data_IF_847341499430
#
_entry.id   IF_847341499430
#
_cell.length_a   1.000
_cell.length_b   1.000
_cell.length_c   1.000
_cell.angle_alpha   90.00
_cell.angle_beta   90.00
_cell.angle_gamma   90.00
#
_symmetry.space_group_name_H-M   'P 1'
#
loop_
_entity.id
_entity.type
_entity.pdbx_description
1 polymer ?
#
# COMPACT_ATOMS: atom_id res chain seq x y z
N UNK A 1 21.46 71.04 -6.77
CA UNK A 1 22.11 69.37 -6.99
C UNK A 1 21.69 68.67 -6.00
N UNK A 2 20.40 67.97 -6.78
CA UNK A 2 19.78 67.19 -5.63
C UNK A 2 20.09 65.86 -5.96
N UNK A 3 20.54 64.81 -4.52
CA UNK A 3 21.07 63.76 -4.65
C UNK A 3 20.15 62.72 -5.11
N UNK A 4 20.59 61.43 -5.83
CA UNK A 4 20.09 60.67 -6.84
C UNK A 4 19.52 59.43 -5.49
N UNK A 5 19.74 59.55 -4.22
CA UNK A 5 19.79 58.57 -3.09
C UNK A 5 18.69 57.63 -2.68
N UNK A 6 17.38 58.49 -3.37
CA UNK A 6 16.24 57.77 -3.15
C UNK A 6 15.59 56.34 -3.97
N UNK A 7 16.48 56.61 -5.18
CA UNK A 7 15.74 55.62 -6.04
C UNK A 7 16.45 54.20 -5.84
N UNK A 8 17.46 54.04 -5.43
CA UNK A 8 18.36 52.80 -5.29
C UNK A 8 17.65 52.45 -3.86
N UNK A 9 17.30 52.99 -2.79
CA UNK A 9 16.34 52.54 -1.97
C UNK A 9 14.83 51.43 -2.14
N UNK A 10 14.24 52.41 -3.37
CA UNK A 10 13.05 51.61 -4.08
C UNK A 10 13.37 50.48 -4.92
N UNK A 11 14.38 50.55 -5.92
CA UNK A 11 14.73 49.23 -6.46
C UNK A 11 15.26 48.36 -5.67
N UNK A 12 15.64 48.90 -4.39
CA UNK A 12 16.21 47.33 -3.46
C UNK A 12 14.74 47.14 -2.85
N UNK A 13 13.97 47.28 -2.42
CA UNK A 13 13.08 47.24 -1.73
C UNK A 13 11.67 46.44 -2.40
N UNK A 14 11.61 47.11 -4.10
CA UNK A 14 10.68 46.01 -4.63
C UNK A 14 11.17 44.82 -4.96
N UNK A 15 13.11 44.83 -5.46
CA UNK A 15 13.80 43.46 -5.60
C UNK A 15 13.04 42.31 -4.47
N UNK A 16 13.23 42.99 -3.06
CA UNK A 16 13.06 42.39 -1.72
C UNK A 16 11.41 41.30 -1.75
N UNK A 17 10.56 42.62 -2.15
CA UNK A 17 9.23 42.20 -2.42
C UNK A 17 9.17 41.21 -3.53
N UNK A 18 9.37 41.58 -4.37
CA UNK A 18 9.82 40.52 -5.86
C UNK A 18 9.94 38.76 -5.60
N UNK A 19 11.19 39.12 -4.71
CA UNK A 19 12.36 38.10 -3.98
C UNK A 19 11.50 37.05 -2.81
N UNK A 20 10.54 37.82 -2.13
CA UNK A 20 9.50 36.91 -1.31
C UNK A 20 9.15 36.63 -1.68
N UNK A 21 7.72 37.32 -2.94
CA UNK A 21 6.60 36.87 -3.12
C UNK A 21 7.03 35.68 -4.42
N UNK A 22 8.24 35.20 -4.65
CA UNK A 22 8.46 34.65 -5.67
C UNK A 22 8.53 33.19 -4.39
N UNK A 23 9.58 33.36 -3.58
CA UNK A 23 9.78 32.25 -2.95
C UNK A 23 8.61 31.99 -2.21
N UNK A 24 7.43 32.93 -1.47
CA UNK A 24 6.04 32.21 -1.77
C UNK A 24 4.96 31.65 -2.53
N UNK A 25 5.94 31.54 -3.95
CA UNK A 25 5.15 31.09 -5.50
C UNK A 25 5.79 29.79 -4.95
N UNK A 26 6.70 29.74 -5.10
CA UNK A 26 7.34 28.14 -5.10
C UNK A 26 7.45 27.14 -4.37
N UNK A 27 7.10 28.13 -2.89
CA UNK A 27 6.42 27.16 -1.06
C UNK A 27 5.42 26.68 -2.18
N UNK A 28 4.49 27.73 -2.56
CA UNK A 28 3.10 27.37 -2.79
C UNK A 28 3.19 26.16 -3.49
N UNK A 29 4.28 26.13 -5.05
CA UNK A 29 3.94 24.99 -5.54
C UNK A 29 4.62 23.71 -4.83
N UNK A 30 5.46 24.00 -4.19
CA UNK A 30 6.18 22.69 -3.81
C UNK A 30 5.04 22.05 -2.55
N UNK A 31 3.80 23.04 -1.71
CA UNK A 31 3.07 22.45 -1.39
C UNK A 31 1.89 21.11 -1.79
N UNK A 32 2.03 22.03 -2.83
CA UNK A 32 0.88 21.39 -3.84
C UNK A 32 1.41 20.31 -4.53
N UNK A 33 2.86 20.14 -4.84
CA UNK A 33 3.25 18.69 -5.34
C UNK A 33 2.92 17.69 -4.05
N UNK A 34 3.71 18.34 -2.98
CA UNK A 34 3.73 17.28 -1.47
C UNK A 34 1.96 17.16 -1.61
N UNK A 35 1.19 17.81 -1.56
CA UNK A 35 -0.64 17.37 -1.42
C UNK A 35 -0.94 16.68 -2.15
N UNK A 36 -0.49 16.74 -3.44
CA UNK A 36 -1.31 15.75 -4.57
C UNK A 36 -0.23 14.44 -4.24
N UNK A 37 0.62 14.29 -3.91
CA UNK A 37 1.70 13.19 -3.43
C UNK A 37 1.24 12.13 -2.46
N UNK A 38 0.61 12.75 -1.44
CA UNK A 38 0.08 12.30 -0.26
C UNK A 38 -0.94 11.99 -0.83
N UNK A 39 -1.57 12.75 -0.88
CA UNK A 39 -3.33 12.44 -1.24
C UNK A 39 -3.10 11.16 -2.07
N UNK A 40 -2.28 10.85 -3.48
CA UNK A 40 -2.65 10.33 -4.06
C UNK A 40 -1.98 8.52 -3.59
N UNK A 41 -1.11 8.48 -2.74
CA UNK A 41 -0.52 7.48 -1.53
C UNK A 41 -1.36 6.90 -0.72
N UNK A 42 -1.91 8.37 -0.20
CA UNK A 42 -2.82 8.14 0.68
C UNK A 42 -4.15 7.48 0.27
N UNK A 43 -4.44 7.71 -0.55
CA UNK A 43 -5.75 6.72 -1.32
C UNK A 43 -5.61 5.54 -1.98
N UNK A 44 -4.34 5.60 -2.36
CA UNK A 44 -3.91 4.18 -2.75
C UNK A 44 -4.03 2.98 -1.57
N UNK A 45 -3.61 3.53 -0.61
CA UNK A 45 -3.95 2.87 0.96
C UNK A 45 -4.98 2.56 1.42
N UNK A 46 -5.65 3.59 1.48
CA UNK A 46 -7.47 3.32 1.98
C UNK A 46 -8.22 2.94 1.61
N UNK A 47 -7.79 2.71 -0.11
CA UNK A 47 -8.81 1.87 -0.56
C UNK A 47 -8.16 0.21 -0.90
N UNK A 48 -7.47 -0.31 0.24
CA UNK A 48 -6.47 -1.16 -0.33
C UNK A 48 -5.81 -1.56 -1.56
N UNK A 49 -5.64 -0.79 -1.96
CA UNK A 49 -4.90 -1.32 -3.65
C UNK A 49 -3.56 -1.10 -3.46
N UNK A 50 -2.98 -0.55 -2.98
CA UNK A 50 -1.29 -0.32 -2.53
C UNK A 50 -0.71 -1.75 -2.05
N UNK A 51 -1.54 -2.57 -1.40
CA UNK A 51 -0.34 -3.77 -0.96
C UNK A 51 -1.20 -5.16 -0.97
N UNK A 52 -2.63 -4.89 -1.28
CA UNK A 52 -4.14 -5.84 -1.18
C UNK A 52 -4.26 -6.26 0.30
N UNK A 53 -5.05 -7.52 0.74
CA UNK A 53 -5.33 -8.82 1.68
C UNK A 53 -4.33 -9.25 1.52
N UNK A 54 -3.77 -9.94 2.59
CA UNK A 54 -3.17 -11.33 2.99
C UNK A 54 -4.24 -12.13 2.98
N UNK A 55 -4.49 -13.31 2.73
CA UNK A 55 -5.26 -14.59 2.83
C UNK A 55 -4.84 -15.69 3.05
N UNK A 56 -5.94 -16.87 2.93
CA UNK A 56 -4.83 -18.13 2.65
C UNK A 56 -4.13 -18.48 1.10
N UNK A 57 -4.35 -17.61 0.23
CA UNK A 57 -3.64 -17.86 -1.02
C UNK A 57 -2.48 -16.87 -0.56
N UNK A 58 -1.63 -17.09 0.39
CA UNK A 58 -0.53 -16.61 0.87
C UNK A 58 0.12 -17.70 1.59
N UNK A 59 -0.55 -18.75 1.84
CA UNK A 59 -0.41 -19.05 3.28
C UNK A 59 0.88 -20.49 3.20
N UNK A 60 1.37 -20.83 1.67
CA UNK A 60 2.20 -21.71 1.67
C UNK A 60 3.74 -20.69 1.22
N UNK A 61 3.70 -19.43 0.87
CA UNK A 61 5.10 -19.23 1.02
C UNK A 61 6.01 -18.74 1.85
N UNK A 62 7.40 -19.88 1.92
CA UNK A 62 8.25 -19.98 3.00
C UNK A 62 8.71 -18.13 3.39
N UNK A 63 9.49 -18.01 4.47
CA UNK A 63 10.27 -17.00 4.97
C UNK A 63 11.53 -16.87 3.84
N UNK A 64 12.00 -18.03 3.74
CA UNK A 64 12.94 -17.79 2.64
C UNK A 64 13.19 -17.48 1.27
N UNK A 65 11.65 -17.57 0.81
CA UNK A 65 10.95 -17.46 -0.76
C UNK A 65 10.56 -16.23 -0.79
N UNK A 66 10.90 -15.27 0.35
CA UNK A 66 10.18 -14.00 -0.03
C UNK A 66 11.73 -13.04 0.06
N UNK A 67 11.71 -11.94 -1.38
CA UNK A 67 12.19 -10.68 -1.20
C UNK A 67 12.25 -10.05 0.27
N UNK A 68 13.11 -9.07 0.45
CA UNK A 68 12.72 -7.89 1.95
C UNK A 68 11.54 -7.16 1.44
N UNK A 69 11.29 -7.18 0.57
CA UNK A 69 10.19 -6.05 -0.28
C UNK A 69 8.89 -6.84 0.06
N UNK A 70 8.93 -8.08 -0.50
CA UNK A 70 7.97 -9.26 -0.11
C UNK A 70 7.17 -9.48 1.23
N UNK A 71 8.30 -9.53 1.61
CA UNK A 71 8.15 -9.60 3.38
C UNK A 71 7.18 -8.67 3.91
N UNK A 72 7.92 -6.96 3.65
CA UNK A 72 7.15 -6.22 3.80
C UNK A 72 5.27 -5.83 3.32
N UNK A 73 5.72 -6.17 2.37
CA UNK A 73 4.30 -6.01 1.76
C UNK A 73 2.96 -7.31 2.60
N UNK A 74 3.19 -8.36 2.52
CA UNK A 74 2.53 -9.23 3.31
C UNK A 74 3.01 -8.74 4.59
N UNK A 75 3.48 -8.10 5.80
CA UNK A 75 3.77 -7.87 6.64
C UNK A 75 2.38 -6.79 7.04
N UNK A 76 2.35 -5.78 6.20
CA UNK A 76 1.16 -4.88 5.84
C UNK A 76 -0.02 -5.62 5.40
N UNK A 77 -0.23 -5.91 4.53
CA UNK A 77 -1.43 -6.50 3.65
C UNK A 77 -2.38 -7.48 4.79
N UNK A 78 -1.42 -8.24 6.11
CA UNK A 78 -1.91 -8.92 7.22
C UNK A 78 -2.86 -8.35 7.74
N UNK A 79 -2.16 -6.47 7.73
CA UNK A 79 -2.69 -5.76 8.70
C UNK A 79 -3.74 -4.51 8.43
N UNK A 80 -4.76 -5.16 7.84
CA UNK A 80 -5.67 -3.72 7.24
C UNK A 80 -6.07 -2.37 8.04
N UNK A 81 -5.96 -2.83 9.51
CA UNK A 81 -5.75 -1.73 10.25
C UNK A 81 -4.23 -0.46 10.16
N UNK A 82 -3.13 -1.07 9.90
CA UNK A 82 -2.12 -0.75 10.24
C UNK A 82 -1.89 0.16 8.78
N UNK A 83 -3.01 -0.38 7.42
CA UNK A 83 -2.64 -0.36 6.03
C UNK A 83 -3.50 1.20 6.38
N UNK A 84 -4.87 0.97 6.74
CA UNK A 84 -6.11 2.48 6.70
C UNK A 84 -5.47 3.26 7.15
N UNK A 85 -4.83 3.35 8.87
CA UNK A 85 -4.52 4.53 9.32
C UNK A 85 -2.95 4.96 8.88
N UNK A 86 -1.89 4.16 8.50
CA UNK A 86 -0.98 4.81 7.37
C UNK A 86 -1.71 5.77 6.39
N UNK A 87 -2.16 4.91 5.35
CA UNK A 87 -3.53 5.91 4.32
C UNK A 87 -3.63 7.04 4.87
N UNK A 88 -4.61 7.07 5.62
CA UNK A 88 -4.88 8.31 6.37
C UNK A 88 -4.34 9.09 7.02
N UNK A 89 -3.17 9.24 7.70
CA UNK A 89 -2.25 10.17 7.90
C UNK A 89 -1.45 10.55 6.52
N UNK A 90 -1.00 9.78 5.63
CA UNK A 90 -1.06 10.02 4.24
C UNK A 90 -1.57 11.23 3.62
N UNK A 91 -2.92 10.63 3.38
CA UNK A 91 -3.96 11.37 2.99
C UNK A 91 -4.74 12.80 3.79
N UNK A 92 -4.98 12.79 5.10
CA UNK A 92 -4.92 13.97 6.10
C UNK A 92 -3.46 14.62 5.68
N UNK A 93 -2.56 14.48 5.78
CA UNK A 93 -1.44 15.16 5.36
C UNK A 93 -1.61 16.20 4.21
N UNK A 94 -1.74 15.06 3.03
CA UNK A 94 -2.21 15.92 1.95
C UNK A 94 -3.27 17.52 1.56
N UNK A 95 -4.40 16.36 2.52
CA UNK A 95 -5.51 17.18 3.12
C UNK A 95 -5.16 19.18 3.59
N UNK A 96 -4.67 18.24 4.60
CA UNK A 96 -4.13 19.30 5.31
C UNK A 96 -3.24 20.68 5.20
N UNK A 97 -2.15 19.63 4.06
CA UNK A 97 -1.30 20.36 3.08
C UNK A 97 -2.21 21.77 2.15
N UNK A 98 -3.18 21.35 1.73
CA UNK A 98 -4.11 22.31 0.44
C UNK A 98 -5.05 23.45 1.30
N UNK A 99 -5.16 23.13 2.70
CA UNK A 99 -5.68 24.69 3.59
C UNK A 99 -4.33 24.78 4.03
N UNK A 100 -4.30 26.60 3.67
CA UNK A 100 -3.82 27.53 4.19
C UNK A 100 -3.56 27.72 6.02
N UNK A 101 -4.27 27.27 6.77
CA UNK A 101 -4.46 26.92 8.32
C UNK A 101 -3.93 25.55 8.77
N UNK A 102 -3.72 24.63 8.04
CA UNK A 102 -3.77 23.24 8.53
C UNK A 102 -1.69 23.09 8.04
N UNK A 103 -1.35 23.80 6.93
CA UNK A 103 -0.04 23.86 6.28
C UNK A 103 0.94 23.01 7.49
N UNK A 104 0.64 23.93 8.76
CA UNK A 104 2.08 23.07 9.82
C UNK A 104 2.06 21.67 10.17
N UNK A 105 0.17 21.62 10.53
CA UNK A 105 -0.05 19.73 11.08
C UNK A 105 0.53 19.24 9.77
N UNK A 106 -0.22 19.17 8.16
CA UNK A 106 -0.01 18.93 7.08
C UNK A 106 1.53 18.26 6.75
N UNK A 107 2.63 19.33 7.52
CA UNK A 107 4.10 18.95 7.02
C UNK A 107 4.43 18.28 7.88
N UNK A 108 4.28 18.80 9.25
CA UNK A 108 4.25 17.38 10.59
C UNK A 108 3.90 16.05 10.34
N UNK A 109 2.79 15.55 10.08
CA UNK A 109 2.27 14.42 9.18
C UNK A 109 3.06 13.93 8.19
N UNK A 110 2.92 14.42 7.57
CA UNK A 110 3.71 14.56 6.19
C UNK A 110 5.39 14.07 6.60
N UNK A 111 5.90 14.98 7.50
CA UNK A 111 7.30 14.70 7.67
C UNK A 111 7.30 13.19 8.26
N UNK A 112 6.52 13.22 9.28
CA UNK A 112 6.74 11.94 10.04
C UNK A 112 6.27 10.73 9.49
N UNK A 113 5.36 10.77 8.61
CA UNK A 113 4.85 9.53 7.82
C UNK A 113 5.70 9.16 6.61
N UNK A 114 6.40 9.88 5.79
CA UNK A 114 7.59 9.89 5.26
C UNK A 114 8.49 9.59 5.50
N UNK A 115 9.11 9.99 7.03
CA UNK A 115 9.91 9.36 7.67
C UNK A 115 9.69 8.18 7.57
N UNK A 116 8.78 7.11 8.28
CA UNK A 116 8.60 6.05 8.32
C UNK A 116 8.89 5.08 7.17
N UNK A 117 8.09 5.68 6.15
CA UNK A 117 8.00 4.89 5.09
C UNK A 117 9.65 5.30 4.57
N UNK A 118 10.28 6.46 4.73
CA UNK A 118 11.72 5.60 4.23
C UNK A 118 12.08 4.97 5.42
N UNK A 119 12.26 5.02 6.46
CA UNK A 119 12.75 3.83 7.45
C UNK A 119 12.41 2.05 6.89
N UNK A 120 11.15 2.26 6.26
CA UNK A 120 10.94 1.01 5.83
C UNK A 120 10.99 0.63 4.06
N UNK A 121 11.67 1.57 3.62
CA UNK A 121 12.15 1.68 2.22
C UNK A 121 13.35 1.15 2.29
N UNK A 122 14.76 1.44 3.14
CA UNK A 122 15.50 1.19 3.81
C UNK A 122 15.66 -0.08 4.48
N UNK A 123 15.10 -0.02 5.47
CA UNK A 123 15.09 -1.66 5.68
C UNK A 123 14.57 -2.64 5.26
N UNK A 124 13.57 -2.63 4.58
CA UNK A 124 12.88 -3.67 3.19
C UNK A 124 13.62 -3.80 2.16
N UNK A 125 14.37 -2.39 1.58
CA UNK A 125 15.15 -2.40 0.42
C UNK A 125 13.94 -2.55 -0.56
N UNK A 126 12.87 -1.48 -0.61
CA UNK A 126 12.12 -1.11 -1.61
C UNK A 126 12.53 -0.14 -2.26
N UNK A 127 12.26 -0.18 -3.52
CA UNK A 127 13.00 0.48 -4.80
C UNK A 127 12.41 2.02 -4.36
N UNK A 128 11.33 2.53 -3.56
CA UNK A 128 10.95 4.01 -3.84
C UNK A 128 11.53 4.79 -2.85
N UNK A 129 12.73 4.58 -1.80
CA UNK A 129 13.59 5.20 -1.21
C UNK A 129 14.05 6.50 -1.48
N UNK A 130 14.17 6.38 -2.53
CA UNK A 130 14.95 8.11 -2.77
C UNK A 130 13.77 9.51 -2.95
N UNK A 131 12.44 8.72 -3.67
CA UNK A 131 11.00 9.25 -3.33
C UNK A 131 10.79 10.14 -2.21
N UNK A 132 10.69 8.70 -1.43
CA UNK A 132 10.46 9.36 0.11
C UNK A 132 11.13 10.01 0.66
N UNK A 133 12.39 10.06 0.59
CA UNK A 133 13.47 10.96 1.37
C UNK A 133 13.12 12.44 0.73
N UNK A 134 12.88 12.65 -0.45
CA UNK A 134 12.72 13.68 -0.96
C UNK A 134 11.29 14.11 -0.33
N UNK A 135 10.31 13.62 0.17
CA UNK A 135 9.18 14.11 0.43
C UNK A 135 9.38 14.52 1.69
N UNK A 136 10.02 13.71 2.59
CA UNK A 136 10.53 14.37 4.07
C UNK A 136 11.29 15.14 3.62
N UNK A 137 12.17 15.61 2.79
CA UNK A 137 12.78 17.32 2.53
C UNK A 137 11.58 17.83 2.48
N UNK A 138 10.98 17.67 1.31
CA UNK A 138 10.00 19.13 1.25
C UNK A 138 8.68 18.96 1.87
N UNK A 139 8.72 18.25 2.90
CA UNK A 139 7.58 18.24 3.75
C UNK A 139 8.53 19.48 4.99
N UNK A 140 9.29 19.32 5.25
CA UNK A 140 10.22 19.62 6.24
C UNK A 140 10.56 21.13 5.48
N UNK A 141 10.95 21.96 3.98
CA UNK A 141 10.94 22.95 3.57
C UNK A 141 9.23 23.67 3.66
N UNK A 142 8.54 22.92 3.39
CA UNK A 142 6.95 23.67 3.81
C UNK A 142 7.23 23.58 5.05
N UNK A 143 7.25 23.00 6.20
CA UNK A 143 7.51 23.55 7.61
C UNK A 143 8.58 25.00 7.70
N UNK A 144 9.37 25.22 7.11
CA UNK A 144 10.31 26.29 7.99
C UNK A 144 9.31 27.41 8.09
N UNK A 145 8.62 27.61 7.24
CA UNK A 145 7.77 29.33 7.83
C UNK A 145 7.26 29.30 9.10
N UNK A 146 7.17 27.82 9.51
CA UNK A 146 6.27 27.55 10.64
C UNK A 146 7.54 27.64 11.41
N UNK A 147 8.57 27.27 11.86
CA UNK A 147 8.67 26.62 12.75
C UNK A 147 9.74 27.51 14.12
N UNK A 148 9.47 28.82 13.95
CA UNK A 148 9.62 29.98 15.17
C UNK A 148 8.56 29.44 16.01
N UNK A 149 7.24 29.36 15.49
CA UNK A 149 6.13 29.31 16.38
C UNK A 149 5.87 27.67 17.05
N UNK A 150 6.27 26.83 16.17
CA UNK A 150 6.79 25.32 16.90
C UNK A 150 7.36 25.41 18.06
N UNK A 151 8.46 26.59 17.64
CA UNK A 151 9.25 25.94 18.71
C UNK A 151 9.25 26.90 19.74
N UNK A 152 8.53 27.93 19.37
CA UNK A 152 7.73 28.96 20.81
C UNK A 152 6.87 27.83 21.62
N UNK A 153 6.08 27.02 20.90
CA UNK A 153 4.98 26.46 21.34
C UNK A 153 5.26 25.14 22.01
N UNK A 154 6.30 24.82 21.83
CA UNK A 154 6.88 22.90 22.59
C UNK A 154 7.83 23.53 23.72
N UNK A 155 8.29 24.64 23.64
CA UNK A 155 9.47 25.34 24.99
C UNK A 155 8.87 26.23 25.75
N UNK A 156 7.77 26.79 25.27
CA UNK A 156 7.12 27.15 26.20
C UNK A 156 7.03 28.74 26.36
N UNK A 157 8.31 28.76 25.32
CA UNK A 157 9.22 30.17 25.48
C UNK A 157 8.32 31.53 24.52
N UNK A 158 7.53 32.39 25.65
CA UNK A 158 6.49 33.16 24.72
C UNK A 158 5.19 33.38 24.17
N UNK A 159 4.85 34.39 23.67
CA UNK A 159 3.62 34.90 22.65
C UNK A 159 3.81 34.22 21.37
N UNK A 160 2.71 33.47 21.19
CA UNK A 160 2.41 32.37 19.56
C UNK A 160 2.23 33.28 18.89
N UNK A 161 2.51 34.54 18.18
CA UNK A 161 2.16 35.63 17.25
C UNK A 161 0.99 34.58 15.99
N UNK A 162 0.80 35.19 15.24
CA UNK A 162 -0.29 34.86 14.08
C UNK A 162 0.45 34.26 13.53
N UNK A 163 0.24 33.04 12.08
CA UNK A 163 1.17 32.53 11.64
C UNK A 163 1.41 33.61 10.36
N UNK A 164 2.30 33.03 9.23
CA UNK A 164 2.55 33.68 8.50
C UNK A 164 1.39 33.62 7.13
N UNK A 165 1.20 34.89 6.62
CA UNK A 165 0.27 35.04 6.02
C UNK A 165 0.49 35.87 4.64
N UNK A 166 0.80 35.11 3.35
CA UNK A 166 1.53 35.73 2.41
C UNK A 166 0.35 36.34 1.78
N UNK A 167 0.00 37.51 1.12
CA UNK A 167 -0.66 38.23 0.09
C UNK A 167 -0.03 37.65 -1.07
N UNK A 168 -0.21 37.05 -1.86
CA UNK A 168 0.02 36.40 -3.19
C UNK A 168 -0.75 37.06 -4.10
N UNK A 169 -2.11 37.40 -4.24
CA UNK A 169 -2.83 38.75 -4.84
C UNK A 169 -3.31 39.45 -4.02
N UNK A 170 -2.90 40.86 -4.36
CA UNK A 170 -3.32 41.84 -3.55
C UNK A 170 -4.82 42.48 -3.24
N UNK A 171 -5.87 41.60 -3.48
CA UNK A 171 -7.03 41.64 -3.86
C UNK A 171 -8.09 41.30 -3.00
N UNK A 172 -8.74 42.61 -2.00
CA UNK A 172 -9.29 42.74 -0.66
C UNK A 172 -10.55 40.89 -0.73
N UNK A 173 -11.61 41.21 -1.51
CA UNK A 173 -12.52 41.12 -1.76
C UNK A 173 -11.62 38.98 -1.94
N UNK A 174 -10.94 38.64 -3.03
CA UNK A 174 -10.78 37.48 -2.91
C UNK A 174 -10.14 37.19 -2.16
N UNK A 175 -9.76 37.47 -1.01
CA UNK A 175 -9.09 36.84 0.50
C UNK A 175 -10.33 36.49 1.67
N UNK A 176 -11.46 36.86 1.79
CA UNK A 176 -12.77 36.67 2.19
C UNK A 176 -13.46 35.26 1.29
N UNK A 177 -13.70 35.62 -0.11
CA UNK A 177 -14.13 34.13 -1.32
C UNK A 177 -13.30 33.14 -0.57
N UNK A 178 -11.88 33.22 -0.76
CA UNK A 178 -10.56 32.51 -1.18
C UNK A 178 -11.01 31.53 0.68
N UNK A 179 -11.34 32.30 1.64
CA UNK A 179 -11.20 31.81 2.55
C UNK A 179 -12.51 30.46 2.96
N UNK A 180 -13.29 30.52 1.65
CA UNK A 180 -14.43 29.24 1.91
C UNK A 180 -13.95 28.42 0.87
N UNK A 181 -13.58 28.98 -0.71
CA UNK A 181 -13.65 28.78 -1.94
C UNK A 181 -12.83 27.84 -1.79
N UNK A 182 -11.32 28.33 -1.10
CA UNK A 182 -10.18 27.80 -0.84
C UNK A 182 -10.28 26.10 0.33
N UNK A 183 -11.33 26.21 1.13
CA UNK A 183 -11.33 24.48 1.76
C UNK A 183 -12.36 23.92 1.20
N UNK A 184 -13.40 24.21 -0.04
CA UNK A 184 -14.19 23.84 -0.76
C UNK A 184 -13.64 22.91 -1.82
N UNK A 185 -12.87 23.82 -2.79
CA UNK A 185 -11.63 23.54 -3.56
C UNK A 185 -10.64 22.37 -3.00
N UNK A 186 -10.18 22.61 -1.84
CA UNK A 186 -9.24 21.51 -1.31
C UNK A 186 -9.75 20.17 -1.32
N UNK A 187 -11.39 20.18 -0.77
CA UNK A 187 -11.83 19.14 -0.47
C UNK A 187 -12.34 18.18 -2.01
N UNK A 188 -12.60 19.21 -3.16
CA UNK A 188 -12.82 18.52 -4.18
C UNK A 188 -11.92 17.80 -5.04
N UNK A 189 -10.46 19.02 -4.54
CA UNK A 189 -9.23 18.01 -5.52
C UNK A 189 -9.29 16.66 -4.73
N UNK A 190 -9.01 16.43 -3.54
CA UNK A 190 -9.03 15.50 -2.41
C UNK A 190 -10.20 14.21 -2.98
N UNK A 191 -11.20 14.39 -3.43
CA UNK A 191 -12.26 13.86 -3.51
C UNK A 191 -12.15 13.35 -4.84
N UNK A 192 -11.54 13.88 -5.70
CA UNK A 192 -11.39 13.65 -7.52
C UNK A 192 -10.35 12.64 -7.42
N UNK A 193 -9.23 13.10 -6.67
CA UNK A 193 -8.02 12.14 -6.71
C UNK A 193 -8.60 11.07 -5.97
N UNK A 194 -8.89 10.84 -4.89
CA UNK A 194 -9.73 9.83 -4.40
C UNK A 194 -10.47 9.01 -5.12
N UNK A 195 -11.12 9.68 -5.77
CA UNK A 195 -12.24 8.71 -6.89
C UNK A 195 -11.17 8.06 -7.99
N UNK A 196 -9.69 9.01 -8.70
CA UNK A 196 -9.26 8.27 -9.53
C UNK A 196 -8.45 7.59 -9.28
N UNK A 197 -7.57 7.38 -8.15
CA UNK A 197 -7.24 6.44 -7.31
C UNK A 197 -8.35 5.01 -7.39
N UNK A 198 -9.17 5.33 -6.80
CA UNK A 198 -10.49 4.38 -6.68
C UNK A 198 -10.51 3.17 -7.99
N UNK A 199 -10.45 3.95 -8.94
CA UNK A 199 -11.02 3.35 -10.26
C UNK A 199 -9.46 2.75 -11.28
N UNK A 200 -8.62 2.87 -10.35
CA UNK A 200 -7.25 2.45 -10.64
C UNK A 200 -7.26 0.95 -10.40
N UNK A 201 -8.03 0.14 -9.55
CA UNK A 201 -8.00 -0.68 -8.85
C UNK A 201 -9.30 -1.64 -9.02
N UNK A 202 -9.05 -2.62 -9.44
CA UNK A 202 -10.20 -4.02 -9.90
C UNK A 202 -10.77 -3.54 -8.43
N UNK A 203 -12.51 -4.00 -8.45
CA UNK A 203 -13.59 -3.96 -7.34
C UNK A 203 -13.21 -5.41 -6.55
N UNK A 204 -13.24 -4.85 -5.28
CA UNK A 204 -13.17 -6.50 -4.14
C UNK A 204 -13.93 -6.83 -3.53
N UNK A 205 -14.07 -8.41 -3.61
CA UNK A 205 -15.02 -9.09 -2.99
C UNK A 205 -14.79 -9.95 -2.19
N UNK A 206 -15.06 -10.51 -1.21
CA UNK A 206 -14.53 -12.05 -0.34
C UNK A 206 -15.20 -13.20 -0.28
N UNK A 207 -15.12 -13.55 -0.80
CA UNK A 207 -15.45 -15.43 -0.70
C UNK A 207 -14.84 -16.79 -0.31
N UNK A 208 -15.46 -16.79 0.98
CA UNK A 208 -14.77 -17.67 1.60
C UNK A 208 -15.45 -18.95 1.38
N UNK A 209 -15.78 -19.58 0.27
CA UNK A 209 -16.71 -20.48 0.15
C UNK A 209 -15.84 -21.94 -0.61
N UNK A 210 -16.15 -22.74 -0.33
CA UNK A 210 -15.19 -24.08 -0.17
C UNK A 210 -14.94 -24.18 -2.11
N UNK A 211 -13.91 -23.70 -2.75
CA UNK A 211 -12.51 -24.26 -2.21
C UNK A 211 -11.68 -23.56 -1.66
N UNK A 212 -12.30 -22.23 -1.25
CA UNK A 212 -10.90 -21.52 -0.72
C UNK A 212 -10.78 -21.91 0.44
N UNK A 213 -9.34 -21.69 0.87
CA UNK A 213 -8.88 -22.33 2.03
C UNK A 213 -7.04 -22.95 1.82
N UNK A 214 -6.77 -23.48 2.67
CA UNK A 214 -4.98 -24.17 2.25
C UNK A 214 -5.62 -26.00 2.58
N UNK A 215 -4.90 -26.17 1.80
CA UNK A 215 -5.01 -27.89 1.38
C UNK A 215 -3.79 -28.57 1.24
N UNK A 216 -4.08 -29.75 1.75
CA UNK A 216 -2.62 -30.54 1.90
C UNK A 216 -2.83 -32.04 0.61
N UNK A 217 -2.61 -32.26 0.04
CA UNK A 217 -2.38 -33.53 -0.34
C UNK A 217 -2.80 -34.99 0.26
N UNK A 218 -3.76 -35.49 0.11
CA UNK A 218 -3.71 -36.74 1.71
C UNK A 218 -4.04 -38.03 0.97
N UNK A 219 -4.60 -38.28 -0.52
CA UNK A 219 -4.33 -39.07 -1.60
C UNK A 219 -4.00 -38.77 -3.07
N UNK A 220 -3.01 -39.74 -3.71
CA UNK A 220 -2.55 -38.75 -5.35
C UNK A 220 -2.65 -40.50 -5.80
N UNK A 221 -3.21 -40.56 -6.92
CA UNK A 221 -2.92 -41.71 -8.06
C UNK A 221 -1.93 -41.67 -8.85
N UNK A 222 -0.70 -40.58 -8.74
CA UNK A 222 0.18 -40.63 -9.40
C UNK A 222 1.49 -41.56 -8.51
N UNK A 223 2.18 -41.70 -9.53
CA UNK A 223 3.46 -42.63 -8.92
C UNK A 223 4.57 -41.93 -8.56
N UNK A 224 5.22 -42.23 -7.11
CA UNK A 224 6.19 -40.60 -6.12
C UNK A 224 7.51 -41.28 -7.19
N UNK A 225 8.43 -40.32 -7.83
CA UNK A 225 8.94 -40.08 -8.45
C UNK A 225 10.45 -40.52 -7.12
N UNK A 226 11.38 -41.69 -7.62
CA UNK A 226 12.18 -42.13 -7.09
C UNK A 226 13.03 -41.26 -6.03
N UNK A 227 13.65 -40.28 -6.22
CA UNK A 227 14.25 -39.16 -5.85
C UNK A 227 13.03 -37.31 -5.52
N UNK A 228 12.81 -37.11 -4.27
CA UNK A 228 12.36 -36.16 -3.71
C UNK A 228 12.34 -35.07 -4.48
N UNK A 229 14.11 -34.87 -4.96
CA UNK A 229 13.93 -33.77 -5.79
C UNK A 229 13.13 -33.30 -7.17
N UNK A 230 12.60 -34.89 -7.81
CA UNK A 230 12.39 -34.84 -9.14
C UNK A 230 10.94 -35.20 -8.87
N UNK A 231 10.45 -35.50 -7.86
CA UNK A 231 9.08 -35.56 -7.57
C UNK A 231 7.93 -34.12 -7.53
N UNK A 232 7.51 -33.87 -8.85
CA UNK A 232 6.31 -33.08 -9.29
C UNK A 232 4.98 -33.08 -8.95
N UNK A 233 5.11 -33.84 -8.10
CA UNK A 233 3.42 -34.08 -7.50
C UNK A 233 3.07 -33.17 -6.68
N UNK A 234 1.80 -32.87 -6.57
CA UNK A 234 1.50 -32.10 -5.71
C UNK A 234 1.40 -32.48 -3.82
N UNK A 235 1.82 -30.99 -3.27
CA UNK A 235 1.88 -31.78 -1.91
C UNK A 235 0.84 -30.77 -0.98
N UNK A 236 0.91 -29.20 -1.57
CA UNK A 236 -0.34 -28.50 -0.80
C UNK A 236 -0.65 -27.92 -1.67
N UNK A 237 -1.81 -27.00 -1.56
CA UNK A 237 -2.63 -25.99 -2.58
C UNK A 237 -3.58 -24.83 -1.31
N UNK A 238 -3.20 -23.64 -2.07
CA UNK A 238 -3.99 -22.37 -1.01
C UNK A 238 -4.61 -21.83 -2.03
N UNK A 239 -5.69 -21.60 -1.34
CA UNK A 239 -6.66 -21.15 -2.08
C UNK A 239 -7.51 -19.52 -1.71
N UNK A 240 -7.29 -18.44 -2.01
CA UNK A 240 -7.55 -17.19 -1.37
C UNK A 240 -9.37 -17.00 -1.77
N UNK A 241 -10.03 -16.40 -0.54
CA UNK A 241 -11.01 -16.17 -0.75
C UNK A 241 -10.96 -14.75 -1.02
N UNK A 242 -10.32 -13.38 -1.16
CA UNK A 242 -10.06 -12.25 -1.23
C UNK A 242 -9.84 -12.10 -2.98
N UNK A 243 -11.12 -11.56 -4.00
CA UNK A 243 -11.07 -11.32 -5.03
C UNK A 243 -10.98 -9.81 -5.27
N UNK A 244 -10.04 -10.29 -6.52
CA UNK A 244 -10.13 -8.42 -7.33
C UNK A 244 -10.06 -8.66 -8.43
N UNK A 245 -11.98 -7.81 -9.22
CA UNK A 245 -12.69 -8.78 -10.02
C UNK A 245 -12.93 -10.27 -10.16
N UNK A 246 -12.71 -11.07 -10.67
CA UNK A 246 -12.93 -12.63 -11.06
C UNK A 246 -12.27 -13.49 -10.10
N UNK A 247 -11.02 -13.02 -10.14
CA UNK A 247 -9.63 -13.92 -9.74
C UNK A 247 -9.67 -13.63 -7.83
N UNK A 248 -8.55 -14.84 -7.46
CA UNK A 248 -8.06 -14.52 -6.14
C UNK A 248 -6.86 -15.33 -5.79
N UNK A 249 -5.74 -15.51 -5.19
CA UNK A 249 -4.40 -15.60 -4.84
C UNK A 249 -4.63 -17.09 -4.90
N UNK A 250 -3.62 -17.84 -5.91
CA UNK A 250 -3.46 -18.89 -5.23
C UNK A 250 -2.23 -19.54 -5.14
N UNK A 251 -1.56 -20.50 -4.78
CA UNK A 251 -0.47 -20.87 -4.41
C UNK A 251 -0.64 -22.26 -4.22
N UNK A 252 0.39 -23.53 -5.11
CA UNK A 252 0.70 -24.07 -5.33
C UNK A 252 2.12 -24.98 -4.56
N UNK A 253 2.29 -25.78 -3.96
CA UNK A 253 3.50 -26.66 -3.43
C UNK A 253 3.26 -28.33 -4.01
N UNK A 254 4.54 -28.08 -4.80
CA UNK A 254 4.98 -29.55 -5.25
C UNK A 254 5.65 -30.29 -4.17
N UNK A 255 6.29 -31.60 -4.52
CA UNK A 255 6.85 -32.50 -3.39
C UNK A 255 8.37 -32.31 -3.59
N UNK A 256 8.63 -31.64 -4.71
CA UNK A 256 10.21 -31.43 -4.49
C UNK A 256 10.61 -30.00 -3.88
N UNK A 257 9.39 -29.36 -3.56
CA UNK A 257 9.21 -27.96 -2.47
C UNK A 257 9.28 -26.68 -3.35
N UNK A 258 9.14 -27.03 -5.22
CA UNK A 258 8.74 -25.73 -5.92
C UNK A 258 7.42 -25.27 -5.68
N UNK A 259 7.71 -23.90 -5.08
CA UNK A 259 6.21 -23.19 -5.01
C UNK A 259 5.98 -22.50 -6.34
N UNK A 260 4.84 -22.30 -6.68
CA UNK A 260 4.25 -21.97 -7.72
C UNK A 260 3.09 -20.65 -7.46
N UNK A 261 2.99 -19.79 -7.65
CA UNK A 261 2.04 -18.51 -7.31
C UNK A 261 1.66 -17.87 -8.13
N UNK A 262 0.03 -17.45 -8.18
CA UNK A 262 -0.67 -16.79 -9.17
C UNK A 262 -2.20 -16.68 -8.79
N UNK A 263 -2.94 -16.72 -9.54
CA UNK A 263 -4.47 -16.80 -9.15
C UNK A 263 -5.40 -18.08 -9.46
N UNK A 264 -6.33 -18.14 -9.11
CA UNK A 264 -7.77 -18.83 -9.79
C UNK A 264 -8.71 -18.28 -9.93
N UNK A 265 -10.05 -18.81 -10.44
CA UNK A 265 -10.84 -18.05 -10.97
C UNK A 265 -12.02 -19.15 -10.31
N UNK A 266 -13.12 -19.11 -9.96
CA UNK A 266 -14.61 -20.66 -9.99
C UNK A 266 -15.01 -19.69 -11.57
N UNK A 267 -15.44 -21.26 -11.96
CA UNK A 267 -16.07 -21.24 -13.33
C UNK A 267 -17.44 -21.63 -12.86
N UNK A 268 -18.34 -22.32 -13.17
CA UNK A 268 -19.58 -22.99 -13.42
C UNK A 268 -19.73 -24.50 -13.39
N UNK A 269 -20.48 -24.77 -12.67
CA UNK A 269 -20.57 -26.29 -12.36
C UNK A 269 -19.50 -26.81 -11.69
N UNK A 270 -18.67 -26.55 -10.34
CA UNK A 270 -17.75 -26.69 -9.93
C UNK A 270 -16.48 -26.53 -10.37
N UNK A 271 -16.23 -26.17 -11.07
CA UNK A 271 -15.01 -25.83 -12.03
C UNK A 271 -14.09 -24.77 -11.33
N UNK A 272 -12.72 -24.98 -11.00
CA UNK A 272 -11.81 -23.85 -10.88
C UNK A 272 -10.68 -23.55 -12.11
N UNK A 273 -10.28 -22.69 -12.13
CA UNK A 273 -8.61 -22.47 -13.30
C UNK A 273 -8.04 -21.65 -12.74
N UNK A 274 -6.86 -22.71 -12.48
CA UNK A 274 -5.45 -21.95 -11.82
C UNK A 274 -4.94 -20.84 -13.08
N UNK A 275 -4.01 -20.31 -12.76
CA UNK A 275 -3.23 -19.97 -13.38
C UNK A 275 -2.26 -19.14 -12.79
N UNK A 276 -0.97 -20.14 -12.41
CA UNK A 276 0.11 -20.05 -11.78
C UNK A 276 1.73 -20.25 -12.55
N UNK A 277 2.33 -19.78 -11.90
CA UNK A 277 3.92 -19.25 -12.18
C UNK A 277 4.58 -19.63 -11.40
N UNK A 278 6.04 -20.13 -11.79
CA UNK A 278 7.55 -20.25 -10.71
C UNK A 278 7.71 -19.15 -10.17
N UNK A 279 8.06 -19.42 -9.06
CA UNK A 279 8.92 -17.87 -8.38
C UNK A 279 10.00 -17.12 -9.56
N UNK A 280 9.92 -15.82 -9.41
CA UNK A 280 10.81 -15.07 -9.98
C UNK A 280 12.25 -15.60 -9.96
N UNK A 281 13.06 -15.94 -10.83
CA UNK A 281 14.44 -16.34 -10.22
C UNK A 281 15.15 -15.55 -9.96
N UNK A 282 16.85 -15.45 -9.96
CA UNK A 282 17.84 -14.48 -9.22
C UNK A 282 18.67 -14.54 -10.60
N UNK A 283 18.13 -12.95 -10.97
CA UNK A 283 18.78 -12.56 -12.22
C UNK A 283 17.96 -12.50 -12.84
N UNK A 284 16.53 -13.06 -13.18
CA UNK A 284 15.82 -12.74 -14.04
C UNK A 284 15.36 -11.46 -13.72
N UNK A 285 14.95 -10.83 -14.76
CA UNK A 285 14.41 -8.90 -15.12
C UNK A 285 12.69 -9.19 -14.51
N UNK A 286 12.38 -8.00 -14.32
CA UNK A 286 11.08 -8.48 -14.18
C UNK A 286 10.09 -8.29 -15.56
N UNK A 287 10.51 -7.92 -16.43
CA UNK A 287 9.89 -7.84 -17.78
C UNK A 287 9.96 -9.07 -18.32
N UNK A 288 11.42 -9.94 -18.17
CA UNK A 288 11.06 -11.30 -18.58
C UNK A 288 9.76 -12.17 -17.37
N UNK A 289 10.03 -12.00 -16.45
CA UNK A 289 9.21 -12.79 -15.65
C UNK A 289 7.64 -12.44 -16.05
N UNK A 290 7.35 -10.65 -16.33
CA UNK A 290 6.50 -11.05 -16.25
C UNK A 290 5.83 -11.37 -17.97
N UNK A 291 6.89 -12.05 -18.68
CA UNK A 291 6.52 -12.50 -19.98
C UNK A 291 6.70 -13.94 -20.27
N UNK A 292 7.24 -14.43 -18.83
CA UNK A 292 6.54 -16.14 -18.98
C UNK A 292 5.26 -16.56 -18.65
N UNK A 293 5.03 -17.02 -19.57
CA UNK A 293 3.38 -18.09 -19.49
C UNK A 293 3.32 -18.57 -18.52
N UNK A 294 2.05 -18.43 -17.80
CA UNK A 294 1.65 -19.29 -16.82
C UNK A 294 1.29 -20.62 -16.99
N UNK A 295 1.31 -21.48 -16.24
CA UNK A 295 0.76 -22.59 -16.15
C UNK A 295 -1.03 -22.52 -16.17
N UNK A 296 -1.81 -23.10 -16.60
CA UNK A 296 -3.51 -23.27 -17.14
C UNK A 296 -3.70 -24.34 -16.29
N UNK A 297 -4.56 -24.45 -15.55
CA UNK A 297 -5.11 -25.99 -15.69
C UNK A 297 -6.83 -25.55 -14.95
N UNK A 298 -7.59 -26.26 -15.60
CA UNK A 298 -8.99 -26.59 -15.24
C UNK A 298 -9.39 -27.82 -14.53
N UNK A 299 -9.37 -27.29 -13.05
CA UNK A 299 -10.01 -28.52 -12.61
C UNK A 299 -11.73 -28.82 -11.42
N UNK A 300 -12.52 -29.91 -11.80
CA UNK A 300 -13.58 -29.91 -11.12
C UNK A 300 -13.04 -30.43 -10.07
N UNK A 301 -13.95 -29.44 -8.67
CA UNK A 301 -13.36 -29.75 -7.35
C UNK A 301 -15.18 -30.36 -6.79
N UNK A 302 -14.75 -31.31 -5.96
CA UNK A 302 -16.15 -32.01 -5.52
C UNK A 302 -15.97 -32.13 -3.93
N UNK A 303 -16.41 -31.33 -3.57
CA UNK A 303 -16.61 -31.30 -1.62
C UNK A 303 -17.10 -32.96 -1.27
N UNK A 304 -16.52 -33.86 -0.27
CA UNK A 304 -16.83 -35.14 0.35
C UNK A 304 -17.22 -34.71 1.43
N UNK A 305 -18.13 -35.58 2.02
CA UNK A 305 -18.85 -35.67 3.12
C UNK A 305 -18.13 -35.49 4.04
N UNK A 306 -16.67 -35.80 3.96
CA UNK A 306 -15.89 -36.01 5.30
C UNK A 306 -15.00 -34.31 5.54
N UNK A 307 -15.09 -33.53 4.35
CA UNK A 307 -14.69 -32.24 4.29
C UNK A 307 -13.19 -32.49 3.47
N UNK A 308 -13.23 -33.12 2.92
CA UNK A 308 -12.12 -33.09 1.81
C UNK A 308 -12.40 -32.82 0.71
N UNK A 309 -11.91 -32.77 -0.35
CA UNK A 309 -12.09 -32.31 -1.78
C UNK A 309 -11.91 -33.50 -2.98
N UNK A 310 -12.02 -34.16 -3.37
CA UNK A 310 -12.15 -34.57 -4.58
C UNK A 310 -11.63 -33.33 -6.02
N UNK A 311 -10.53 -33.42 -6.37
CA UNK A 311 -9.81 -32.98 -7.36
C UNK A 311 -9.19 -34.10 -8.63
N UNK A 312 -10.10 -33.39 -9.87
CA UNK A 312 -9.97 -34.23 -11.22
C UNK A 312 -10.11 -32.97 -11.90
N UNK A 313 -9.12 -33.20 -13.39
CA UNK A 313 -8.34 -32.48 -14.16
C UNK A 313 -7.21 -31.92 -14.94
N UNK A 314 -7.18 -32.30 -15.67
CA UNK A 314 -5.61 -31.79 -16.88
C UNK A 314 -4.50 -32.64 -15.99
N UNK A 315 -4.92 -34.14 -16.11
CA UNK A 315 -3.87 -35.07 -15.45
C UNK A 315 -3.92 -35.04 -13.21
N UNK A 316 -4.53 -34.40 -13.39
CA UNK A 316 -4.87 -34.73 -11.91
C UNK A 316 -6.27 -36.04 -11.51
N UNK A 317 -5.82 -36.51 -10.23
CA UNK A 317 -7.13 -37.38 -9.71
C UNK A 317 -6.26 -37.05 -8.11
N UNK A 318 -6.88 -36.68 -7.37
CA UNK A 318 -6.29 -35.94 -6.12
C UNK A 318 -7.34 -35.91 -4.88
N UNK A 319 -7.02 -36.43 -3.24
CA UNK A 319 -7.96 -35.66 -2.24
C UNK A 319 -7.27 -35.23 -1.85
N UNK A 320 -7.70 -33.97 -1.19
CA UNK A 320 -7.32 -32.75 -0.70
C UNK A 320 -7.76 -32.64 0.99
N UNK A 321 -7.35 -32.82 2.01
CA UNK A 321 -7.45 -32.44 2.87
C UNK A 321 -7.33 -31.09 3.60
N UNK A 322 -8.08 -30.57 4.39
CA UNK A 322 -8.04 -29.40 5.02
C UNK A 322 -6.56 -29.20 5.72
N UNK A 323 -5.67 -28.42 5.41
CA UNK A 323 -4.96 -27.93 6.47
C UNK A 323 -5.03 -27.01 7.44
N UNK A 324 -5.39 -27.07 8.57
CA UNK A 324 -5.84 -26.42 9.63
C UNK A 324 -4.79 -25.16 10.21
N UNK A 325 -3.17 -25.73 10.11
CA UNK A 325 -1.94 -25.56 10.78
C UNK A 325 -1.80 -24.10 9.44
N UNK A 326 -2.16 -24.16 8.17
CA UNK A 326 -1.59 -23.30 7.49
C UNK A 326 -3.23 -22.28 7.20
N UNK A 327 -4.28 -22.19 8.17
CA UNK A 327 -5.09 -21.17 7.99
C UNK A 327 -5.16 -20.48 9.51
N UNK A 328 -4.55 -21.48 10.44
CA UNK A 328 -4.62 -20.81 11.47
C UNK A 328 -4.39 -18.99 11.51
N UNK A 329 -3.37 -18.30 11.15
CA UNK A 329 -2.94 -16.72 10.88
C UNK A 329 -4.00 -16.12 9.91
N UNK A 330 -4.63 -16.88 9.37
CA UNK A 330 -5.61 -15.90 8.33
C UNK A 330 -7.02 -16.30 9.06
N UNK A 331 -7.30 -17.30 9.89
CA UNK A 331 -8.86 -17.49 10.46
C UNK A 331 -9.27 -16.99 11.70
N UNK A 332 -7.64 -16.71 12.62
CA UNK A 332 -7.73 -17.20 13.71
C UNK A 332 -8.80 -15.67 14.41
N UNK A 333 -8.48 -14.86 14.10
CA UNK A 333 -9.16 -13.11 14.46
C UNK A 333 -8.32 -12.66 15.21
N UNK A 334 -8.69 -11.32 15.74
CA UNK A 334 -8.40 -10.71 17.12
C UNK A 334 -9.03 -10.88 18.66
N UNK A 335 -8.29 -11.16 19.47
CA UNK A 335 -9.00 -11.46 20.90
C UNK A 335 -8.09 -10.81 21.31
N UNK A 336 -9.15 -10.05 22.81
CA UNK A 336 -8.56 -9.59 23.92
C UNK A 336 -8.10 -10.45 25.14
N UNK A 337 -8.53 -11.54 25.09
CA UNK A 337 -7.73 -12.76 25.43
C UNK A 337 -6.62 -13.86 25.01
N UNK A 338 -6.31 -14.46 25.95
CA UNK A 338 -5.13 -15.45 25.82
C UNK A 338 -6.38 -16.72 25.60
N UNK A 339 -5.86 -17.17 24.43
CA UNK A 339 -7.21 -18.61 24.12
C UNK A 339 -6.67 -19.53 24.60
N UNK A 340 -6.97 -20.45 25.28
CA UNK A 340 -6.64 -21.92 25.73
C UNK A 340 -6.24 -22.84 24.58
N UNK A 341 -6.47 -22.71 23.00
CA UNK A 341 -6.03 -23.29 22.23
C UNK A 341 -4.60 -23.06 21.34
N UNK A 342 -4.54 -21.98 21.61
CA UNK A 342 -3.05 -21.12 20.53
C UNK A 342 -1.89 -21.50 21.06
N UNK A 343 -1.05 -21.97 20.57
CA UNK A 343 0.54 -22.36 20.39
C UNK A 343 0.61 -20.63 20.61
N UNK A 344 0.78 -20.09 21.35
CA UNK A 344 1.89 -18.68 21.79
C UNK A 344 3.47 -18.77 20.77
N UNK A 345 3.38 -17.65 19.84
CA UNK A 345 4.97 -17.36 19.49
C UNK A 345 5.72 -18.98 18.74
N UNK A 346 4.93 -19.51 17.53
CA UNK A 346 5.66 -20.53 17.17
C UNK A 346 6.90 -19.50 16.06
#
# INVERSE_FOLDING_TARGET
MASPTTDYSTEKRLARLAGVTLAWWAHGAIRLVLALVLLYYGAAKLVFGQFGFSDAGDALIMHGEMSPMGLLWRMVAFSPLFQFLAGLAEFGAGLALLWRRTVPLGALIGAASMGLVLVLNLGYDVMVKTPSAVYVLLSLLVLIPWMPRLWRAVLGRGEIGPGPSPRLIPWRPAERVGAIAGPVAALVLAGLVAWGVSTMYPPRSVDDSVPAGVWTVAEDTAEPAAQLSQDTRWSALALGGTRYGDAAAAQLRLADGTLLTGTWTRRDGGTIALELRGLRQQGQTVQEYAGTEPETLVLEVAEQADGTLHVTGDGQDLVLAPDESGQMLHERGFSWSVRPDDPFNR
#
